data_IF_191047783512
#
_entry.id   IF_191047783512
#
_cell.length_a   1.000
_cell.length_b   1.000
_cell.length_c   1.000
_cell.angle_alpha   90.00
_cell.angle_beta   90.00
_cell.angle_gamma   90.00
#
_symmetry.space_group_name_H-M   'P 1'
#
loop_
_entity.id
_entity.type
_entity.pdbx_description
1 polymer ?
#
# COMPACT_ATOMS: atom_id res chain seq x y z
N UNK A 1 -16.68 11.49 11.77
CA UNK A 1 -15.77 12.97 11.85
C UNK A 1 -14.63 12.51 10.83
N UNK A 2 -14.45 13.41 9.69
CA UNK A 2 -13.45 13.51 8.89
C UNK A 2 -12.25 13.16 9.40
N UNK A 3 -11.18 12.27 8.71
CA UNK A 3 -9.94 11.71 9.43
C UNK A 3 -8.95 13.15 9.04
N UNK A 4 -8.22 13.69 10.12
CA UNK A 4 -7.09 13.92 10.13
C UNK A 4 -5.89 13.46 9.58
N UNK A 5 -5.68 12.35 9.59
CA UNK A 5 -5.07 11.89 8.13
C UNK A 5 -5.43 10.57 8.26
N UNK A 6 -4.99 9.69 7.17
CA UNK A 6 -5.14 8.28 6.58
C UNK A 6 -3.66 8.20 6.09
N UNK A 7 -3.41 6.97 7.04
CA UNK A 7 -2.23 5.98 6.51
C UNK A 7 -2.85 4.72 5.70
N UNK A 8 -1.78 4.78 4.43
CA UNK A 8 -2.28 4.37 3.21
C UNK A 8 -2.02 3.16 3.45
N UNK A 9 -1.06 2.90 4.20
CA UNK A 9 -0.45 1.20 4.06
C UNK A 9 -0.42 1.04 5.31
N UNK A 10 -0.44 0.27 6.53
CA UNK A 10 -0.16 -0.67 7.95
C UNK A 10 -0.30 -2.01 7.91
N UNK A 11 -0.10 -2.92 8.37
CA UNK A 11 -0.50 -4.01 8.97
C UNK A 11 -1.32 -4.02 10.47
N UNK A 12 -2.14 -3.86 10.44
CA UNK A 12 -2.78 -4.26 11.60
C UNK A 12 -2.57 -5.66 12.46
N UNK A 13 -2.78 -6.93 11.53
CA UNK A 13 -2.74 -8.22 12.00
C UNK A 13 -1.43 -8.61 12.11
N UNK A 14 -0.10 -7.74 11.99
CA UNK A 14 1.25 -8.10 12.00
C UNK A 14 1.10 -7.19 13.59
N UNK A 15 0.12 -6.18 14.09
CA UNK A 15 0.60 -5.83 15.76
C UNK A 15 0.24 -6.97 16.65
N UNK A 16 0.85 -6.05 18.17
CA UNK A 16 0.21 -7.59 18.88
C UNK A 16 -1.55 -7.24 19.34
N UNK A 17 -1.92 -6.96 19.04
CA UNK A 17 -3.18 -5.97 19.48
C UNK A 17 -4.16 -5.25 18.77
N UNK A 18 -4.61 -6.16 17.34
CA UNK A 18 -5.34 -5.42 15.80
C UNK A 18 -6.22 -4.94 16.44
N UNK A 19 -7.47 -5.51 17.44
CA UNK A 19 -8.59 -4.54 17.77
C UNK A 19 -8.67 -3.36 18.30
N UNK A 20 -7.42 -3.42 18.98
CA UNK A 20 -7.13 -1.81 20.44
C UNK A 20 -6.39 -0.59 19.29
N UNK A 21 -6.07 -1.41 17.84
CA UNK A 21 -5.01 -0.26 17.54
C UNK A 21 -6.04 0.49 16.48
N UNK A 22 -7.01 -1.08 15.86
CA UNK A 22 -8.05 0.35 15.28
C UNK A 22 -9.30 0.74 16.07
N UNK A 23 -9.42 0.41 17.41
CA UNK A 23 -10.41 1.16 18.35
C UNK A 23 -9.77 2.50 18.50
N UNK A 24 -8.48 2.84 19.13
CA UNK A 24 -7.74 3.77 19.14
C UNK A 24 -7.43 4.85 17.78
N UNK A 25 -7.03 4.22 16.76
CA UNK A 25 -7.40 4.88 15.41
C UNK A 25 -8.37 5.74 15.09
N UNK A 26 -9.89 4.87 15.45
CA UNK A 26 -10.82 5.29 15.10
C UNK A 26 -11.46 6.19 16.09
N UNK A 27 -11.06 6.67 17.08
CA UNK A 27 -11.36 7.07 18.49
C UNK A 27 -10.75 8.41 18.22
N UNK A 28 -9.22 8.70 17.32
CA UNK A 28 -8.30 9.60 17.57
C UNK A 28 -8.52 10.29 15.86
N UNK A 29 -9.49 9.81 15.39
CA UNK A 29 -9.58 9.95 13.75
C UNK A 29 -8.50 9.66 12.67
N UNK A 30 -8.06 8.71 12.80
CA UNK A 30 -6.70 8.60 12.05
C UNK A 30 -7.31 7.22 11.19
N UNK A 31 -7.91 7.56 9.82
CA UNK A 31 -8.14 6.74 8.81
C UNK A 31 -6.87 5.89 8.41
N UNK A 32 -7.24 4.51 8.21
CA UNK A 32 -6.14 3.51 8.16
C UNK A 32 -6.79 2.34 7.10
N UNK A 33 -5.33 2.08 5.96
CA UNK A 33 -5.39 1.23 5.14
C UNK A 33 -4.67 0.11 5.75
N UNK A 34 -5.65 -0.89 6.25
CA UNK A 34 -4.77 -1.95 7.09
C UNK A 34 -4.96 -3.30 5.68
N UNK A 35 -3.66 -3.10 5.18
CA UNK A 35 -3.10 -4.27 4.38
C UNK A 35 -2.92 -5.31 4.80
N UNK A 36 -3.42 -6.46 4.28
CA UNK A 36 -3.35 -8.00 4.44
C UNK A 36 -1.76 -8.59 3.66
N UNK A 37 -1.45 -9.43 4.65
CA UNK A 37 -0.03 -9.88 4.36
C UNK A 37 -0.83 -11.54 4.34
N UNK A 38 -1.98 -12.08 3.91
CA UNK A 38 -2.02 -13.84 3.88
C UNK A 38 -3.80 -13.49 3.44
N UNK A 39 -4.23 -14.07 2.56
CA UNK A 39 -5.31 -14.06 2.08
C UNK A 39 -6.70 -14.75 3.18
N UNK A 40 -5.99 -15.68 4.03
CA UNK A 40 -6.95 -16.24 4.88
C UNK A 40 -7.29 -15.50 6.21
N UNK A 41 -6.23 -14.28 6.57
CA UNK A 41 -6.39 -13.25 7.60
C UNK A 41 -8.06 -12.39 6.81
N UNK A 42 -8.00 -12.14 5.83
CA UNK A 42 -9.04 -11.67 5.17
C UNK A 42 -10.50 -10.93 5.86
N UNK A 43 -11.17 -12.14 5.95
CA UNK A 43 -12.08 -12.28 6.54
C UNK A 43 -12.21 -11.84 8.28
N UNK A 44 -11.32 -11.74 9.19
CA UNK A 44 -10.99 -10.92 10.36
C UNK A 44 -10.98 -9.84 10.15
N UNK A 45 -10.28 -8.99 9.71
CA UNK A 45 -9.73 -7.91 9.13
C UNK A 45 -10.86 -7.25 8.56
N UNK A 46 -11.62 -7.60 7.38
CA UNK A 46 -12.97 -7.32 7.25
C UNK A 46 -14.12 -6.68 8.18
N UNK A 47 -14.23 -7.87 8.96
CA UNK A 47 -15.00 -7.85 10.28
C UNK A 47 -14.57 -6.91 10.98
N UNK A 48 -13.33 -6.32 11.24
CA UNK A 48 -12.62 -5.60 12.28
C UNK A 48 -12.95 -4.25 11.61
N UNK A 49 -12.85 -4.04 10.50
CA UNK A 49 -12.95 -2.91 9.64
C UNK A 49 -14.01 -2.28 9.46
N UNK A 50 -15.45 -3.03 9.33
CA UNK A 50 -16.72 -3.01 9.55
C UNK A 50 -17.17 -1.79 11.33
N UNK A 51 -16.48 -2.85 12.06
CA UNK A 51 -16.39 -2.24 13.45
C UNK A 51 -16.05 -1.01 13.91
N UNK A 52 -15.48 -0.59 13.39
CA UNK A 52 -14.42 0.43 13.06
C UNK A 52 -14.33 1.76 12.37
N UNK A 53 -14.99 3.07 12.13
CA UNK A 53 -15.08 3.91 10.71
C UNK A 53 -13.98 4.39 10.57
N UNK A 54 -13.29 4.32 9.19
CA UNK A 54 -12.66 4.64 8.99
C UNK A 54 -11.29 3.86 9.16
N UNK A 55 -11.25 2.48 8.92
CA UNK A 55 -10.66 1.33 8.94
C UNK A 55 -10.60 0.79 7.42
N UNK A 56 -10.14 0.66 6.46
CA UNK A 56 -10.10 0.27 5.14
C UNK A 56 -9.39 -1.57 4.93
N UNK A 57 -9.93 -2.62 5.23
CA UNK A 57 -9.68 -3.79 4.70
C UNK A 57 -8.94 -3.96 3.47
N UNK A 58 -7.91 -4.22 3.55
CA UNK A 58 -7.34 -4.95 1.91
C UNK A 58 -6.74 -6.25 1.77
N UNK A 59 -7.50 -6.77 0.97
CA UNK A 59 -6.69 -8.50 0.33
C UNK A 59 -5.73 -8.35 0.57
N UNK A 60 -4.31 -9.34 0.52
CA UNK A 60 -3.07 -9.29 0.06
C UNK A 60 -2.72 -10.83 0.60
N UNK A 61 -1.31 -10.87 -0.54
CA UNK A 61 -0.45 -11.96 -0.07
C UNK A 61 0.69 -11.20 -0.29
N UNK A 62 1.45 -11.05 1.08
CA UNK A 62 2.90 -10.39 0.73
C UNK A 62 3.89 -11.14 0.20
N UNK A 63 5.08 -10.52 -0.86
CA UNK A 63 6.08 -11.32 -1.92
C UNK A 63 6.59 -12.52 -0.43
N UNK A 64 6.40 -11.65 0.73
CA UNK A 64 7.53 -12.45 2.02
C UNK A 64 6.85 -14.63 2.06
N UNK A 65 5.76 -14.25 2.25
CA UNK A 65 5.19 -15.28 2.30
C UNK A 65 4.95 -16.51 1.68
N UNK A 66 5.02 -16.01 0.27
CA UNK A 66 5.62 -16.96 -1.19
C UNK A 66 6.91 -17.32 -0.46
N UNK A 67 7.62 -16.26 -0.68
CA UNK A 67 9.03 -16.92 -0.89
C UNK A 67 9.70 -17.65 0.53
N UNK A 68 9.26 -17.51 1.15
CA UNK A 68 9.27 -18.42 2.64
C UNK A 68 8.69 -19.57 2.62
N UNK A 69 7.38 -20.14 1.99
CA UNK A 69 7.08 -21.02 1.70
C UNK A 69 5.67 -20.96 2.70
N UNK A 70 4.99 -20.25 3.55
CA UNK A 70 4.31 -19.40 4.07
C UNK A 70 3.09 -19.41 3.65
N UNK A 71 2.91 -19.41 2.46
CA UNK A 71 1.60 -19.52 0.95
C UNK A 71 1.95 -20.38 0.14
N UNK A 72 1.22 -20.97 -0.62
CA UNK A 72 0.98 -21.38 -1.49
C UNK A 72 0.69 -21.41 -2.93
N UNK A 73 0.29 -22.17 -3.21
CA UNK A 73 -0.68 -22.25 -4.57
C UNK A 73 -2.21 -22.04 -4.27
N UNK A 74 -2.54 -22.78 -2.94
CA UNK A 74 -3.81 -22.46 -2.47
C UNK A 74 -4.07 -21.09 -2.35
N UNK A 75 -3.49 -20.64 -1.03
CA UNK A 75 -3.72 -19.28 -1.05
C UNK A 75 -3.59 -18.36 -1.92
N UNK A 76 -3.05 -18.30 -3.15
CA UNK A 76 -3.22 -17.67 -4.71
C UNK A 76 -3.97 -18.14 -5.15
N UNK A 77 -4.65 -19.24 -4.91
CA UNK A 77 -6.22 -19.37 -5.98
C UNK A 77 -7.35 -18.41 -4.55
N UNK A 78 -7.01 -18.51 -3.47
CA UNK A 78 -7.98 -17.78 -2.41
C UNK A 78 -7.79 -16.49 -3.07
N UNK A 79 -7.00 -15.62 -2.76
CA UNK A 79 -6.53 -14.40 -3.16
C UNK A 79 -7.15 -14.06 -4.51
N UNK A 80 -6.51 -14.71 -5.62
CA UNK A 80 -7.80 -14.39 -7.30
C UNK A 80 -9.34 -14.51 -6.59
N UNK A 81 -9.71 -15.76 -6.30
CA UNK A 81 -11.08 -15.61 -5.96
C UNK A 81 -12.06 -14.38 -4.94
N UNK A 82 -11.35 -14.36 -3.87
CA UNK A 82 -11.42 -12.82 -3.39
C UNK A 82 -11.10 -11.80 -4.18
N UNK A 83 -10.15 -11.06 -4.45
CA UNK A 83 -9.85 -10.04 -4.80
C UNK A 83 -10.64 -9.92 -6.58
N UNK A 84 -11.54 -10.75 -7.13
CA UNK A 84 -12.16 -10.72 -8.24
C UNK A 84 -13.34 -9.86 -8.19
N UNK A 85 -13.91 -9.61 -6.64
CA UNK A 85 -14.87 -9.22 -6.29
C UNK A 85 -14.67 -8.04 -5.09
N UNK A 86 -12.96 -7.20 -4.35
CA UNK A 86 -12.78 -6.64 -3.80
C UNK A 86 -12.24 -5.77 -4.15
N UNK A 87 -12.60 -4.47 -3.78
CA UNK A 87 -12.44 -3.15 -3.83
C UNK A 87 -10.60 -2.76 -3.59
N UNK A 88 -10.32 -3.36 -2.50
CA UNK A 88 -9.02 -2.94 -1.62
C UNK A 88 -8.10 -3.88 -1.62
N UNK A 89 -6.74 -3.99 -2.00
CA UNK A 89 -6.22 -5.27 -2.84
C UNK A 89 -4.58 -4.79 -2.03
N UNK A 90 -4.37 -5.33 -1.07
CA UNK A 90 -3.42 -5.24 -0.51
C UNK A 90 -2.62 -5.56 0.92
N UNK A 91 -1.18 -5.64 1.27
CA UNK A 91 -0.44 -5.97 0.20
C UNK A 91 0.16 -6.80 -0.75
N UNK A 92 0.76 -7.01 -2.03
CA UNK A 92 0.65 -7.50 -2.98
C UNK A 92 2.17 -7.17 -3.55
N UNK A 93 2.47 -8.10 -4.59
CA UNK A 93 3.64 -7.48 -5.19
C UNK A 93 5.27 -8.52 -6.12
N UNK A 94 6.34 -7.90 -5.50
CA UNK A 94 7.33 -8.59 -5.76
C UNK A 94 8.61 -8.52 -5.16
N UNK A 95 9.37 -9.00 -4.52
CA UNK A 95 10.83 -8.59 -3.96
C UNK A 95 12.00 -9.31 -4.34
N UNK A 96 12.72 -8.82 -5.04
CA UNK A 96 14.21 -9.33 -5.63
C UNK A 96 15.40 -9.19 -4.83
N UNK A 97 15.06 -8.98 -3.91
CA UNK A 97 16.15 -8.18 -2.89
C UNK A 97 17.02 -10.69 -2.56
N UNK A 98 18.23 -9.67 -2.40
CA UNK A 98 18.85 -10.77 -2.07
C UNK A 98 18.61 -11.95 -1.03
N UNK A 99 17.76 -11.36 -0.14
CA UNK A 99 17.19 -12.02 1.12
C UNK A 99 16.12 -13.56 0.31
N UNK A 100 15.94 -13.25 -0.81
CA UNK A 100 14.11 -13.74 -1.33
C UNK A 100 15.20 -14.46 -3.00
N UNK A 101 16.67 -14.30 -3.04
CA UNK A 101 17.04 -14.96 -4.53
C UNK A 101 16.63 -16.38 -4.43
N UNK A 102 16.17 -16.91 -5.80
CA UNK A 102 15.69 -18.21 -5.97
C UNK A 102 14.32 -18.22 -6.10
N UNK A 103 13.58 -17.14 -5.31
CA UNK A 103 11.91 -17.11 -5.30
C UNK A 103 11.27 -16.44 -6.71
N UNK A 104 12.21 -15.70 -7.02
CA UNK A 104 11.46 -14.86 -8.08
C UNK A 104 10.08 -15.18 -8.79
N UNK A 105 10.47 -16.30 -9.78
CA UNK A 105 9.83 -17.19 -10.63
C UNK A 105 8.26 -17.89 -9.55
N UNK A 106 8.66 -17.79 -8.30
CA UNK A 106 7.12 -17.91 -7.58
C UNK A 106 6.90 -16.96 -7.35
N UNK A 107 7.08 -15.68 -6.97
CA UNK A 107 6.36 -14.44 -6.89
C UNK A 107 6.17 -14.19 -8.10
N UNK A 108 6.57 -13.99 -9.16
CA UNK A 108 5.77 -13.71 -10.47
C UNK A 108 4.65 -14.34 -10.62
N UNK A 109 4.94 -15.45 -10.72
CA UNK A 109 3.73 -16.39 -11.37
C UNK A 109 2.41 -16.02 -10.58
N UNK A 110 2.46 -15.60 -8.93
CA UNK A 110 1.46 -15.78 -8.35
C UNK A 110 0.84 -14.07 -9.05
N UNK A 111 1.95 -13.22 -8.96
CA UNK A 111 1.00 -11.73 -9.04
C UNK A 111 1.04 -11.84 -10.47
N UNK A 112 1.59 -12.36 -11.88
CA UNK A 112 0.94 -12.65 -12.64
C UNK A 112 -0.59 -13.19 -12.72
N UNK A 113 -0.72 -14.05 -11.93
CA UNK A 113 -1.97 -14.66 -11.75
C UNK A 113 -3.04 -14.08 -11.55
N UNK A 114 -2.91 -13.24 -10.25
CA UNK A 114 -3.51 -12.16 -9.93
C UNK A 114 -3.68 -10.71 -10.55
N UNK A 115 -2.77 -10.29 -11.26
CA UNK A 115 -3.45 -9.59 -12.48
C UNK A 115 -4.31 -9.66 -13.18
N UNK A 116 -3.93 -11.24 -13.66
CA UNK A 116 -5.16 -11.77 -14.70
C UNK A 116 -6.52 -11.59 -14.28
N UNK A 117 -6.49 -12.29 -13.06
CA UNK A 117 -7.87 -12.51 -12.04
C UNK A 117 -8.27 -11.01 -12.05
N UNK A 118 -7.70 -10.21 -12.00
CA UNK A 118 -8.40 -8.47 -11.79
C UNK A 118 -8.35 -8.08 -13.11
N UNK A 119 -7.99 -8.16 -14.17
CA UNK A 119 -8.03 -7.62 -15.34
C UNK A 119 -9.54 -8.37 -16.08
N UNK A 120 -10.26 -9.55 -15.88
CA UNK A 120 -11.14 -10.69 -16.42
C UNK A 120 -12.32 -10.13 -15.07
N UNK A 121 -11.77 -9.71 -14.04
CA UNK A 121 -12.99 -8.83 -13.56
C UNK A 121 -13.28 -7.44 -13.19
N UNK A 122 -12.85 -6.57 -14.05
CA UNK A 122 -12.79 -5.01 -14.04
C UNK A 122 -13.46 -4.80 -12.64
N UNK A 123 -13.27 -3.61 -11.53
CA UNK A 123 -13.91 -3.25 -10.67
C UNK A 123 -13.46 -1.40 -10.81
N UNK A 124 -14.18 -0.70 -10.70
CA UNK A 124 -14.40 0.73 -10.53
C UNK A 124 -14.11 1.46 -9.29
N UNK A 125 -13.53 2.08 -9.30
CA UNK A 125 -12.54 2.71 -7.73
C UNK A 125 -11.46 1.14 -7.27
N UNK A 126 -11.20 0.23 -7.97
CA UNK A 126 -10.39 -0.63 -7.34
C UNK A 126 -9.25 -0.32 -6.80
N UNK A 127 -8.41 -0.49 -5.73
CA UNK A 127 -7.05 0.32 -4.95
C UNK A 127 -6.21 -1.10 -4.94
N UNK A 128 -4.62 -1.07 -5.66
CA UNK A 128 -3.72 -1.94 -5.65
C UNK A 128 -2.83 -1.04 -4.45
N UNK A 129 -2.56 -1.64 -3.22
CA UNK A 129 -0.86 -1.36 -2.65
C UNK A 129 0.04 -2.19 -3.05
N UNK A 130 0.83 -1.74 -3.60
CA UNK A 130 2.09 -2.90 -4.61
C UNK A 130 3.44 -2.69 -3.34
N UNK A 131 4.00 -3.81 -3.18
CA UNK A 131 5.07 -3.92 -2.79
C UNK A 131 6.08 -4.19 -4.20
N UNK A 132 7.72 -3.50 -4.17
CA UNK A 132 8.47 -3.56 -5.39
C UNK A 132 9.79 -3.37 -5.09
N UNK A 133 10.47 -4.31 -4.56
CA UNK A 133 11.82 -4.15 -3.88
C UNK A 133 12.48 -4.94 -4.95
N UNK A 134 13.94 -3.86 -5.91
CA UNK A 134 14.23 -4.31 -7.12
C UNK A 134 13.63 -5.47 -7.61
N UNK A 135 11.91 -5.18 -7.78
CA UNK A 135 11.78 -5.57 -8.95
C UNK A 135 10.46 -4.61 -9.58
N UNK A 136 10.74 -3.25 -9.43
CA UNK A 136 9.44 -1.76 -10.15
C UNK A 136 9.18 -2.52 -11.39
N UNK A 137 10.80 -2.67 -11.91
CA UNK A 137 10.30 -2.47 -13.21
C UNK A 137 9.18 -4.11 -13.75
N UNK A 138 9.77 -5.26 -13.41
CA UNK A 138 9.23 -6.34 -13.74
C UNK A 138 7.16 -6.22 -13.03
N UNK A 139 7.30 -5.13 -12.21
CA UNK A 139 6.31 -5.20 -11.38
C UNK A 139 4.92 -4.13 -12.47
N UNK A 140 5.94 -3.27 -13.32
CA UNK A 140 5.51 -2.11 -14.40
C UNK A 140 4.68 -3.09 -15.41
N UNK A 141 5.73 -4.60 -16.07
CA UNK A 141 5.77 -4.78 -17.00
C UNK A 141 4.40 -6.00 -16.60
N UNK A 142 4.49 -6.22 -15.66
CA UNK A 142 2.94 -7.28 -15.58
C UNK A 142 1.85 -6.54 -15.50
N UNK A 143 1.64 -5.53 -14.80
CA UNK A 143 0.39 -4.61 -14.43
C UNK A 143 -0.03 -3.94 -15.76
N UNK A 144 1.18 -3.55 -16.56
CA UNK A 144 0.91 -3.25 -18.32
C UNK A 144 0.30 -4.13 -19.28
N UNK A 145 1.30 -5.27 -19.36
CA UNK A 145 0.59 -6.66 -20.50
C UNK A 145 -0.82 -7.42 -19.81
N UNK A 146 -1.07 -6.99 -18.34
CA UNK A 146 -2.50 -7.61 -17.95
C UNK A 146 -3.39 -6.24 -17.82
N UNK A 147 -3.06 -5.22 -18.74
CA UNK A 147 -4.03 -3.89 -19.21
C UNK A 147 -4.58 -3.18 -17.64
N UNK A 148 -3.72 -3.12 -16.41
CA UNK A 148 -4.09 -2.69 -15.93
C UNK A 148 -3.66 -1.29 -15.17
N UNK A 149 -2.57 -0.65 -15.84
CA UNK A 149 -2.52 0.42 -16.32
C UNK A 149 -3.03 1.04 -17.10
N UNK A 150 -3.76 0.99 -17.47
CA UNK A 150 -5.12 1.79 -18.84
C UNK A 150 -5.37 3.09 -18.24
N UNK A 151 -5.67 4.01 -18.67
CA UNK A 151 -6.04 5.44 -18.36
C UNK A 151 -7.91 5.63 -18.65
N UNK A 152 -8.57 4.54 -17.72
CA UNK A 152 -9.76 4.28 -18.00
C UNK A 152 -10.41 4.36 -16.34
N UNK A 153 -11.63 4.48 -16.33
CA UNK A 153 -12.36 4.84 -15.10
C UNK A 153 -12.18 3.08 -14.07
N UNK A 154 -12.39 2.36 -15.08
CA UNK A 154 -12.13 0.60 -14.81
C UNK A 154 -10.66 0.29 -14.24
N UNK A 155 -10.00 0.88 -14.80
CA UNK A 155 -8.87 0.77 -14.85
C UNK A 155 -8.91 0.72 -13.00
N UNK A 156 -7.37 0.32 -12.24
CA UNK A 156 -7.31 0.27 -10.61
C UNK A 156 -6.37 1.55 -10.47
N UNK A 157 -6.56 2.17 -8.92
CA UNK A 157 -5.62 2.76 -9.01
C UNK A 157 -4.26 2.25 -8.49
N UNK A 158 -3.23 2.25 -8.59
CA UNK A 158 -2.21 2.01 -7.94
C UNK A 158 -1.23 3.01 -7.44
N UNK A 159 -0.85 1.98 -6.02
CA UNK A 159 -0.46 2.78 -5.03
C UNK A 159 0.76 2.00 -4.86
N UNK A 160 2.32 2.42 -5.54
CA UNK A 160 3.70 2.18 -4.65
C UNK A 160 4.03 2.57 -3.60
N UNK A 161 3.48 1.42 -2.56
CA UNK A 161 4.15 2.00 -1.62
C UNK A 161 5.88 1.94 -0.85
N UNK A 162 6.59 2.48 -0.16
CA UNK A 162 7.43 3.08 0.09
C UNK A 162 8.37 2.45 -1.39
N UNK A 163 8.46 3.25 -2.39
CA UNK A 163 9.20 2.95 -4.03
C UNK A 163 10.70 3.37 -3.47
N UNK A 164 11.14 2.19 -3.92
CA UNK A 164 12.52 2.43 -3.85
C UNK A 164 12.89 1.50 -4.80
N UNK A 165 12.67 1.47 -6.47
CA UNK A 165 13.04 1.54 -7.97
C UNK A 165 14.44 2.78 -8.19
N UNK A 166 14.45 2.51 -9.45
CA UNK A 166 15.40 3.12 -10.38
C UNK A 166 14.63 4.17 -10.85
N UNK A 167 15.78 5.47 -11.04
CA UNK A 167 14.96 6.59 -11.54
C UNK A 167 13.91 6.28 -12.51
N UNK A 168 14.11 5.95 -13.47
CA UNK A 168 13.56 5.79 -14.60
C UNK A 168 12.40 5.00 -14.51
N UNK A 169 12.52 4.16 -13.81
CA UNK A 169 11.03 3.13 -13.50
C UNK A 169 10.43 3.79 -12.33
N UNK A 170 10.66 5.02 -11.46
CA UNK A 170 10.19 5.96 -11.28
C UNK A 170 9.41 7.21 -12.04
N UNK A 171 9.52 7.17 -13.23
CA UNK A 171 9.48 8.12 -14.39
C UNK A 171 8.13 7.29 -14.72
N UNK A 172 8.65 6.20 -15.21
CA UNK A 172 7.79 5.27 -16.22
C UNK A 172 6.41 4.98 -14.80
N UNK A 173 6.28 4.90 -13.47
CA UNK A 173 5.48 4.91 -12.74
C UNK A 173 4.74 5.66 -13.01
N UNK A 174 5.18 7.00 -12.39
CA UNK A 174 4.46 8.63 -12.58
C UNK A 174 3.35 8.81 -13.76
N UNK A 175 4.30 8.38 -15.00
CA UNK A 175 3.58 8.33 -16.06
C UNK A 175 2.48 7.39 -16.64
N UNK A 176 2.79 6.12 -15.64
CA UNK A 176 1.27 5.56 -15.84
C UNK A 176 0.62 6.31 -14.51
N UNK A 177 0.24 7.43 -14.34
CA UNK A 177 -0.33 7.71 -13.29
C UNK A 177 -0.27 7.30 -11.64
N UNK A 178 0.65 6.44 -11.56
CA UNK A 178 0.38 5.81 -10.12
C UNK A 178 0.86 7.19 -9.03
N UNK A 179 -0.07 6.54 -7.59
CA UNK A 179 0.38 7.34 -6.43
C UNK A 179 1.32 6.49 -6.06
N UNK A 180 2.22 7.42 -4.67
CA UNK A 180 3.06 6.95 -4.27
C UNK A 180 3.16 7.03 -2.96
N UNK A 181 3.26 6.17 -1.79
CA UNK A 181 3.31 6.50 -0.34
C UNK A 181 4.48 6.20 0.29
N UNK A 182 4.52 7.57 1.04
CA UNK A 182 5.92 7.64 1.62
C UNK A 182 5.73 7.47 3.21
N UNK A 183 7.03 6.87 3.76
CA UNK A 183 6.77 6.53 5.40
C UNK A 183 8.46 7.19 5.45
N UNK A 184 8.65 7.51 7.01
CA UNK A 184 9.78 7.52 7.29
C UNK A 184 11.35 7.08 7.14
N UNK A 185 10.97 5.76 6.93
CA UNK A 185 12.12 4.45 6.59
C UNK A 185 12.42 5.10 5.06
N UNK A 186 11.63 5.52 4.05
CA UNK A 186 12.12 5.78 2.91
C UNK A 186 13.38 7.10 2.56
N UNK A 187 12.63 8.14 4.16
CA UNK A 187 13.02 9.82 3.93
C UNK A 187 14.25 9.05 4.91
N UNK A 188 14.64 8.20 5.12
CA UNK A 188 16.01 8.44 6.26
C UNK A 188 17.12 8.12 4.78
N UNK A 189 16.90 7.42 3.53
CA UNK A 189 17.66 7.22 2.29
C UNK A 189 18.01 8.51 1.53
N UNK A 190 18.93 9.04 0.77
CA UNK A 190 19.21 9.87 0.33
C UNK A 190 18.23 9.90 -1.14
N UNK A 191 18.36 8.72 -2.08
CA UNK A 191 17.16 8.17 -3.16
C UNK A 191 15.33 8.43 -2.87
N UNK A 192 15.37 8.08 -1.11
CA UNK A 192 14.07 8.42 -0.72
C UNK A 192 13.19 9.88 -0.82
N UNK A 193 14.45 10.55 -0.20
CA UNK A 193 14.52 12.08 -0.40
C UNK A 193 13.94 12.85 -1.59
N UNK A 194 15.27 12.28 -2.67
CA UNK A 194 15.10 12.61 -3.55
C UNK A 194 13.82 12.35 -4.40
N UNK A 195 13.16 11.07 -4.30
CA UNK A 195 12.02 10.78 -5.46
C UNK A 195 10.80 11.58 -4.31
N UNK A 196 11.00 11.93 -2.55
CA UNK A 196 10.15 12.60 -2.41
C UNK A 196 9.49 13.93 -2.94
N UNK A 197 10.77 14.67 -3.64
CA UNK A 197 10.97 15.71 -3.93
C UNK A 197 10.24 15.98 -5.16
N UNK A 198 10.64 14.22 -6.45
CA UNK A 198 10.63 14.59 -7.63
C UNK A 198 8.49 14.13 -7.79
N UNK A 199 8.33 13.47 -6.68
CA UNK A 199 7.35 12.88 -7.02
C UNK A 199 5.88 14.05 -6.66
N UNK A 200 4.95 13.96 -7.84
CA UNK A 200 4.26 15.48 -8.00
C UNK A 200 3.18 15.35 -6.62
N UNK A 201 2.71 16.43 -6.24
CA UNK A 201 1.99 16.87 -5.18
C UNK A 201 0.56 15.84 -5.13
N UNK A 202 0.06 15.97 -6.14
CA UNK A 202 -1.42 15.47 -6.56
C UNK A 202 -1.36 13.70 -6.76
N UNK A 203 -0.02 13.33 -6.51
CA UNK A 203 0.44 11.57 -6.43
C UNK A 203 1.27 11.24 -5.49
N UNK A 204 1.05 11.85 -3.79
CA UNK A 204 1.51 11.66 -3.12
C UNK A 204 0.78 11.43 -1.90
N UNK A 205 1.05 10.32 -1.06
CA UNK A 205 0.54 9.43 -0.44
C UNK A 205 1.23 9.76 1.16
N UNK A 206 0.52 9.35 2.00
CA UNK A 206 1.37 9.06 3.35
C UNK A 206 1.22 7.47 3.95
N UNK A 207 2.18 6.96 4.75
CA UNK A 207 2.12 5.94 5.04
C UNK A 207 3.37 5.23 6.45
N UNK A 208 2.20 4.61 7.69
CA UNK A 208 3.54 4.03 8.52
C UNK A 208 4.62 3.14 7.84
N UNK A 209 3.65 1.84 7.13
CA UNK A 209 4.02 0.99 7.21
C UNK A 209 4.07 -0.08 8.66
N UNK A 210 3.42 0.08 9.19
CA UNK A 210 3.53 -0.16 10.92
C UNK A 210 2.73 -1.57 11.07
N UNK A 211 3.20 -2.27 11.53
CA UNK A 211 4.63 -2.59 12.75
C UNK A 211 5.59 -2.37 12.00
N UNK A 212 6.63 -1.94 12.66
CA UNK A 212 8.44 -2.03 12.04
C UNK A 212 8.88 -3.59 12.30
N UNK A 213 8.19 -4.59 13.15
CA UNK A 213 8.25 -5.74 13.74
C UNK A 213 7.20 -6.52 14.00
N UNK A 214 6.65 -7.58 13.58
CA UNK A 214 5.77 -8.52 14.17
C UNK A 214 5.65 -8.46 15.52
N UNK A 215 4.36 -8.44 15.69
CA UNK A 215 3.64 -8.75 17.26
C UNK A 215 4.56 -7.87 18.25
N UNK A 216 4.09 -6.60 17.44
CA UNK A 216 5.09 -5.30 18.42
C UNK A 216 3.73 -3.96 18.86
N UNK A 217 3.02 -4.15 19.87
CA UNK A 217 2.50 -2.59 20.32
C UNK A 217 2.52 -1.74 19.05
N UNK A 218 1.41 -1.52 18.80
CA UNK A 218 1.07 0.01 17.70
C UNK A 218 -0.03 0.73 18.22
N UNK A 219 0.60 2.09 18.92
CA UNK A 219 -0.60 2.53 18.97
C UNK A 219 -1.32 3.72 17.79
N UNK A 220 -1.87 4.32 17.76
CA UNK A 220 -2.50 5.41 16.75
C UNK A 220 -1.76 6.77 17.16
N UNK A 221 -1.41 6.97 18.46
CA UNK A 221 -0.67 8.36 19.02
C UNK A 221 0.93 8.07 18.12
N UNK A 222 1.29 6.83 17.71
CA UNK A 222 2.62 6.48 17.46
C UNK A 222 2.48 6.78 15.88
N UNK A 223 1.52 6.39 15.19
CA UNK A 223 0.86 6.19 13.85
C UNK A 223 1.34 8.00 13.33
N UNK A 224 0.17 8.74 14.15
CA UNK A 224 0.03 9.90 13.94
C UNK A 224 0.85 10.90 13.62
N UNK A 225 2.55 10.44 15.07
CA UNK A 225 3.55 11.25 14.78
C UNK A 225 4.34 10.74 13.74
N UNK A 226 4.29 10.02 13.84
CA UNK A 226 4.92 9.33 12.11
C UNK A 226 4.62 9.96 11.39
N UNK A 227 3.51 9.78 10.36
CA UNK A 227 2.82 10.44 9.29
C UNK A 227 3.10 12.57 9.54
N UNK A 228 2.93 12.67 10.80
CA UNK A 228 2.93 14.18 11.07
C UNK A 228 4.65 14.51 10.44
N UNK A 229 5.57 13.88 11.43
CA UNK A 229 7.43 13.55 10.87
C UNK A 229 7.61 13.78 9.65
N UNK A 230 6.93 13.13 8.57
CA UNK A 230 6.83 12.54 7.40
C UNK A 230 6.34 13.08 6.60
N UNK A 231 5.18 13.74 7.05
CA UNK A 231 4.64 15.49 6.18
C UNK A 231 5.74 16.57 6.47
N UNK A 232 6.20 16.76 7.46
CA UNK A 232 7.28 17.93 7.61
C UNK A 232 8.45 18.05 6.87
N UNK A 233 8.84 16.76 6.90
CA UNK A 233 10.45 16.30 6.45
C UNK A 233 9.91 16.90 4.76
N UNK A 234 8.83 16.04 4.20
CA UNK A 234 8.07 16.36 2.72
C UNK A 234 8.23 18.06 2.57
N UNK A 235 7.56 18.34 3.41
CA UNK A 235 7.74 20.24 3.31
C UNK A 235 8.86 21.00 2.98
N UNK A 236 9.77 20.35 4.04
CA UNK A 236 11.14 20.62 3.78
C UNK A 236 11.92 20.26 2.70
N UNK A 237 11.86 19.25 1.88
CA UNK A 237 11.90 18.70 0.45
C UNK A 237 11.66 19.58 -0.43
N UNK A 238 10.18 20.04 -0.38
CA UNK A 238 9.64 20.78 -1.02
C UNK A 238 9.57 22.11 -1.05
N UNK A 239 10.15 22.46 -0.08
CA UNK A 239 10.05 24.00 0.54
C UNK A 239 8.60 24.73 0.65
N UNK A 240 8.11 24.24 0.90
CA UNK A 240 6.50 24.42 0.91
C UNK A 240 6.10 24.31 2.89
N UNK A 241 4.93 24.75 3.18
CA UNK A 241 3.99 24.62 4.61
C UNK A 241 3.96 23.25 4.68
N UNK A 242 4.12 22.62 5.65
CA UNK A 242 3.37 21.20 6.14
C UNK A 242 1.99 21.15 5.91
N UNK A 243 1.19 22.13 6.39
CA UNK A 243 0.02 22.12 5.98
C UNK A 243 -0.55 22.00 4.71
N UNK A 244 0.33 22.51 3.94
CA UNK A 244 0.11 22.31 2.24
C UNK A 244 0.13 20.37 2.10
N UNK A 245 1.48 19.75 2.43
CA UNK A 245 1.37 18.50 2.67
C UNK A 245 0.59 18.08 2.77
N UNK A 246 0.20 17.94 4.28
CA UNK A 246 -1.27 17.73 5.00
C UNK A 246 -2.31 17.49 4.32
N UNK A 247 -2.82 18.62 3.53
CA UNK A 247 -4.34 19.21 3.15
C UNK A 247 -4.30 18.18 1.77
N UNK A 248 -3.18 18.09 1.40
CA UNK A 248 -3.17 17.35 -0.11
C UNK A 248 -3.02 15.60 -0.16
N UNK A 249 -2.39 15.48 0.75
CA UNK A 249 -2.39 13.81 0.86
C UNK A 249 -3.36 13.67 1.30
N UNK A 250 -4.35 14.01 2.25
CA UNK A 250 -5.55 13.81 2.53
C UNK A 250 -6.51 13.72 1.54
N UNK A 251 -6.54 14.94 0.44
CA UNK A 251 -6.88 15.30 -0.47
C UNK A 251 -7.08 14.03 -1.35
N UNK A 252 -5.50 13.35 -1.60
CA UNK A 252 -5.28 12.30 -2.85
C UNK A 252 -5.98 11.42 -2.06
N UNK A 253 -5.82 11.02 -0.66
CA UNK A 253 -6.02 9.73 0.23
C UNK A 253 -7.83 9.53 0.00
N UNK A 254 -8.42 10.76 -0.03
CA UNK A 254 -10.13 10.79 -0.23
C UNK A 254 -10.60 10.53 -1.40
N UNK A 255 -9.54 11.26 -2.49
CA UNK A 255 -9.69 10.83 -3.96
C UNK A 255 -9.88 9.27 -4.42
N UNK A 256 -8.92 8.39 -3.74
CA UNK A 256 -8.04 7.01 -3.88
C UNK A 256 -9.48 6.08 -3.10
N UNK A 257 -9.22 6.80 -2.36
CA UNK A 257 -10.33 5.68 -1.08
C UNK A 257 -11.62 5.55 -1.25
N UNK A 258 -12.27 6.58 -1.70
CA UNK A 258 -13.86 7.37 -1.44
C UNK A 258 -13.95 7.54 -0.19
N UNK A 259 -12.99 8.21 0.37
CA UNK A 259 -13.59 8.52 2.07
C UNK A 259 -14.84 9.79 1.88
N UNK A 260 -16.39 9.22 2.84
CA UNK A 260 -17.17 10.05 2.96
C UNK A 260 -17.22 10.26 4.60
#
# INVERSE_FOLDING_TARGET
MEPRFFDTHCHLDLTLSPDAAASESAALGLGLFDCGVDPRDFSAANERARRHPGIIAGIGLHPWWLADGRCGAAEVNLLCELASRERFIGEIGLDFSSRFAGTEGVQTQAFERLCQALSQHPLAGRVLSIHAVRAAGATLDILESSSLLKNDPNSPTIIFHWFSGTSDELVRARHAGSFFSINERMLATKRGREYARQIPLNRLLLETDAPAEPNTETSAQSLIKSLTRTSMRIASLKNCDAKRIESAVLTNAHSVFDLR
#
